data_IF_249511985350
#
_entry.id   IF_249511985350
#
_cell.length_a   1.000
_cell.length_b   1.000
_cell.length_c   1.000
_cell.angle_alpha   90.00
_cell.angle_beta   90.00
_cell.angle_gamma   90.00
#
_symmetry.space_group_name_H-M   'P 1'
#
loop_
_entity.id
_entity.type
_entity.pdbx_description
1 polymer ?
#
# COMPACT_ATOMS: atom_id res chain seq x y z
N UNK A 1 17.41 -35.38 -32.54
CA UNK A 1 15.76 -34.81 -32.68
C UNK A 1 15.35 -35.12 -30.93
N UNK A 2 16.13 -35.57 -30.56
CA UNK A 2 15.54 -36.28 -28.28
C UNK A 2 15.81 -34.66 -27.82
N UNK A 3 16.77 -34.04 -27.83
CA UNK A 3 17.21 -32.73 -27.09
C UNK A 3 16.56 -31.57 -27.60
N UNK A 4 16.12 -31.43 -28.60
CA UNK A 4 15.08 -29.78 -28.92
C UNK A 4 13.65 -30.48 -28.12
N UNK A 5 13.47 -31.69 -28.13
CA UNK A 5 12.28 -31.95 -27.48
C UNK A 5 11.93 -31.60 -25.91
N UNK A 6 13.10 -31.72 -25.55
CA UNK A 6 13.21 -31.35 -23.69
C UNK A 6 13.95 -29.98 -23.67
N UNK A 7 13.77 -28.96 -24.86
CA UNK A 7 14.04 -27.69 -24.57
C UNK A 7 13.01 -26.85 -24.72
N UNK A 8 12.03 -27.70 -25.40
CA UNK A 8 10.00 -27.06 -25.97
C UNK A 8 9.44 -27.44 -24.40
N UNK A 9 9.64 -28.50 -24.26
CA UNK A 9 8.98 -29.13 -22.70
C UNK A 9 9.46 -28.20 -22.09
N UNK A 10 10.75 -28.19 -21.62
CA UNK A 10 10.88 -26.88 -20.19
C UNK A 10 10.16 -25.44 -20.69
N UNK A 11 10.26 -24.85 -21.63
CA UNK A 11 9.62 -23.29 -22.43
C UNK A 11 8.16 -23.43 -21.31
N UNK A 12 7.17 -24.30 -22.09
CA UNK A 12 6.15 -24.86 -21.52
C UNK A 12 6.04 -24.89 -20.33
N UNK A 13 6.75 -25.38 -19.53
CA UNK A 13 6.35 -25.33 -18.02
C UNK A 13 7.10 -23.86 -17.31
N UNK A 14 7.64 -22.75 -18.00
CA UNK A 14 7.77 -21.32 -17.09
C UNK A 14 6.52 -20.43 -17.72
N UNK A 15 5.45 -21.02 -18.39
CA UNK A 15 4.15 -19.92 -18.37
C UNK A 15 3.33 -20.04 -17.30
N UNK A 16 4.32 -20.01 -15.86
CA UNK A 16 3.33 -19.82 -14.75
C UNK A 16 3.42 -18.06 -14.81
N UNK A 17 2.03 -18.26 -14.57
CA UNK A 17 1.30 -16.73 -14.38
C UNK A 17 2.44 -15.98 -13.84
N UNK A 18 3.45 -15.34 -14.23
CA UNK A 18 4.02 -14.12 -13.18
C UNK A 18 3.15 -13.25 -12.69
N UNK A 19 2.74 -13.92 -11.36
CA UNK A 19 2.25 -13.11 -9.98
C UNK A 19 2.95 -12.38 -9.86
N UNK A 20 3.62 -10.88 -10.23
CA UNK A 20 4.57 -10.36 -9.96
C UNK A 20 4.56 -9.76 -8.38
N UNK A 21 5.57 -10.08 -7.70
CA UNK A 21 5.52 -10.28 -6.27
C UNK A 21 4.69 -8.60 -6.02
N UNK A 22 3.98 -8.83 -5.25
CA UNK A 22 3.27 -7.79 -4.55
C UNK A 22 2.36 -6.92 -5.83
N UNK A 23 1.07 -7.00 -5.57
CA UNK A 23 -0.01 -6.25 -5.88
C UNK A 23 0.31 -4.40 -6.29
N UNK A 24 0.08 -3.64 -6.80
CA UNK A 24 0.24 -2.39 -7.09
C UNK A 24 -0.64 -1.39 -6.14
N UNK A 25 -1.51 -2.16 -5.64
CA UNK A 25 -2.55 -1.38 -4.59
C UNK A 25 -2.80 -2.10 -3.46
N UNK A 26 -3.27 -1.98 -2.31
CA UNK A 26 -3.05 -2.33 -1.20
C UNK A 26 -4.40 -1.87 -0.54
N UNK A 27 -5.61 -2.69 -0.01
CA UNK A 27 -6.98 -2.49 0.50
C UNK A 27 -6.47 -1.81 2.13
N UNK A 28 -6.64 -0.76 2.20
CA UNK A 28 -6.81 -0.23 3.60
C UNK A 28 -7.97 -0.03 4.15
N UNK A 29 -8.47 -0.83 5.57
CA UNK A 29 -9.57 -0.04 6.29
C UNK A 29 -9.51 0.50 7.10
N UNK A 30 -10.53 2.08 6.61
CA UNK A 30 -10.44 3.14 7.65
C UNK A 30 -11.65 2.79 8.49
N UNK A 31 -11.69 2.96 9.91
CA UNK A 31 -12.26 2.84 10.87
C UNK A 31 -12.23 4.52 12.16
N UNK A 32 -12.83 4.83 12.62
CA UNK A 32 -13.21 5.12 13.31
C UNK A 32 -13.80 5.42 14.59
N UNK A 33 -13.57 5.83 16.17
CA UNK A 33 -14.56 6.20 16.57
C UNK A 33 -14.70 7.29 17.29
N UNK A 34 -16.15 7.72 16.84
CA UNK A 34 -17.36 7.23 16.89
C UNK A 34 -17.33 6.71 15.43
N UNK A 35 -18.37 5.51 15.10
CA UNK A 35 -18.52 5.05 13.44
C UNK A 35 -19.45 6.26 13.07
N UNK A 36 -19.18 6.32 11.54
CA UNK A 36 -20.16 7.15 10.77
C UNK A 36 -19.64 8.38 10.67
N UNK A 37 -18.04 8.70 10.79
CA UNK A 37 -17.27 9.82 10.46
C UNK A 37 -17.18 10.21 8.91
N UNK A 38 -17.00 10.98 8.25
CA UNK A 38 -17.02 11.44 7.32
C UNK A 38 -15.17 11.25 6.97
N UNK A 39 -15.00 10.19 6.24
CA UNK A 39 -13.40 10.34 5.41
C UNK A 39 -13.04 11.22 4.12
N UNK A 40 -11.94 11.90 4.35
CA UNK A 40 -11.36 11.67 3.01
C UNK A 40 -9.82 11.45 2.88
N UNK A 41 -9.83 10.73 1.51
CA UNK A 41 -8.03 10.53 1.85
C UNK A 41 -7.63 11.39 0.45
N UNK A 42 -6.54 12.20 0.53
CA UNK A 42 -6.43 12.93 -0.18
C UNK A 42 -4.51 12.72 -0.64
N UNK A 43 -4.09 12.23 -1.70
CA UNK A 43 -3.09 12.34 -2.73
C UNK A 43 -1.93 13.13 -2.44
N UNK A 44 -0.60 13.02 -2.32
CA UNK A 44 0.21 13.89 -1.96
C UNK A 44 0.12 15.70 -3.13
N UNK A 45 -0.52 15.38 -4.07
CA UNK A 45 -0.77 16.44 -4.91
C UNK A 45 -2.07 16.97 -4.44
N UNK A 46 -2.61 17.05 -3.31
CA UNK A 46 -3.89 17.21 -2.75
C UNK A 46 -5.09 17.04 -3.71
N UNK A 47 -5.11 15.92 -4.40
CA UNK A 47 -6.33 15.35 -5.06
C UNK A 47 -7.21 14.25 -4.36
N UNK A 48 -8.26 14.32 -3.87
CA UNK A 48 -8.92 13.56 -2.95
C UNK A 48 -9.41 12.21 -4.22
N UNK A 49 -8.69 11.13 -3.24
CA UNK A 49 -8.43 10.05 -4.19
C UNK A 49 -9.61 8.82 -3.89
N UNK A 50 -10.43 9.24 -2.43
CA UNK A 50 -11.51 8.17 -1.71
C UNK A 50 -11.63 8.87 -0.83
N UNK A 51 -13.42 9.06 -0.97
CA UNK A 51 -14.31 9.94 -0.06
C UNK A 51 -15.65 8.92 0.94
N UNK A 52 -15.79 8.81 1.88
CA UNK A 52 -16.66 7.96 2.26
C UNK A 52 -17.23 8.72 3.84
N UNK A 53 -17.97 7.20 4.04
CA UNK A 53 -17.87 7.10 5.83
C UNK A 53 -17.58 6.02 6.35
N UNK A 54 -16.98 5.93 7.67
CA UNK A 54 -16.49 5.04 8.18
C UNK A 54 -17.51 3.93 9.11
N UNK A 55 -17.30 2.77 8.86
CA UNK A 55 -16.09 1.77 8.23
C UNK A 55 -16.26 1.81 6.96
N UNK A 56 -14.88 1.74 6.25
CA UNK A 56 -15.27 1.59 4.91
C UNK A 56 -13.20 0.65 4.15
N UNK A 57 -13.79 0.03 3.51
CA UNK A 57 -12.27 -0.33 2.88
C UNK A 57 -12.12 0.01 2.01
N UNK A 58 -11.02 1.10 1.33
CA UNK A 58 -10.60 1.86 0.13
C UNK A 58 -9.72 1.06 -0.25
N UNK A 59 -9.69 0.73 -1.80
CA UNK A 59 -8.07 0.52 -2.56
C UNK A 59 -6.91 1.42 -2.33
N UNK A 60 -6.21 1.57 -2.55
CA UNK A 60 -4.91 2.87 -2.35
C UNK A 60 -3.68 1.89 -3.33
N UNK A 61 -3.13 3.01 -4.37
CA UNK A 61 -2.60 2.76 -4.83
C UNK A 61 -0.64 3.03 -4.37
N UNK A 62 0.13 1.88 -4.05
CA UNK A 62 1.59 2.17 -2.99
C UNK A 62 2.18 2.88 -3.92
N UNK A 63 2.29 3.04 -4.90
CA UNK A 63 3.19 3.98 -5.89
C UNK A 63 2.88 4.65 -6.50
N UNK A 64 3.49 5.90 -7.07
CA UNK A 64 3.47 6.37 -8.46
C UNK A 64 3.62 5.90 -9.90
N UNK A 65 4.13 4.41 -9.83
CA UNK A 65 4.61 3.65 -11.13
C UNK A 65 5.97 4.37 -11.29
N UNK A 66 6.96 4.74 -10.68
CA UNK A 66 8.15 5.14 -10.80
C UNK A 66 8.99 4.16 -9.90
N UNK A 67 10.69 3.72 -10.75
CA UNK A 67 11.05 2.96 -10.05
C UNK A 67 11.51 3.03 -8.13
N UNK A 68 11.41 4.18 -7.60
CA UNK A 68 11.19 4.78 -6.28
C UNK A 68 10.02 5.58 -5.83
N UNK A 69 9.29 5.41 -6.68
CA UNK A 69 7.63 6.47 -6.34
C UNK A 69 6.65 5.66 -5.32
N UNK A 70 7.55 6.33 -4.33
CA UNK A 70 6.35 6.41 -2.90
C UNK A 70 5.46 7.56 -3.12
N UNK A 71 4.16 6.51 -2.56
CA UNK A 71 2.92 7.27 -2.62
C UNK A 71 2.44 7.75 -1.15
N UNK A 72 2.48 9.11 -0.61
CA UNK A 72 2.11 9.73 0.27
C UNK A 72 0.32 9.91 0.14
N UNK A 73 -0.40 9.82 1.30
CA UNK A 73 -1.80 10.09 1.28
C UNK A 73 -2.18 10.86 3.04
N UNK A 74 -3.18 11.65 2.68
CA UNK A 74 -3.47 12.52 3.95
C UNK A 74 -4.40 11.76 4.41
N UNK A 75 -5.34 10.92 5.37
CA UNK A 75 -6.70 10.54 5.74
C UNK A 75 -7.28 11.72 6.54
N UNK A 76 -8.29 12.55 6.16
CA UNK A 76 -9.12 13.79 7.35
C UNK A 76 -10.23 12.93 7.58
N UNK A 77 -10.29 12.97 9.12
CA UNK A 77 -11.51 12.12 9.46
C UNK A 77 -12.34 13.48 10.12
N UNK A 78 -13.85 13.83 9.61
CA UNK A 78 -14.74 14.79 10.32
C UNK A 78 -15.85 14.09 10.56
N UNK A 79 -16.60 14.63 12.15
CA UNK A 79 -17.81 14.28 12.16
C UNK A 79 -18.30 15.34 12.85
N UNK A 80 -19.69 15.29 12.71
CA UNK A 80 -20.24 16.50 13.36
C UNK A 80 -19.85 16.49 15.12
N UNK A 81 -19.92 17.79 15.29
CA UNK A 81 -19.54 17.31 17.33
C UNK A 81 -18.25 17.07 17.21
N UNK A 82 -17.28 16.72 16.67
CA UNK A 82 -15.84 16.57 16.60
C UNK A 82 -14.77 17.19 16.47
N UNK A 83 -13.70 17.27 17.18
CA UNK A 83 -12.74 17.36 16.34
C UNK A 83 -11.98 16.45 15.32
N UNK A 84 -11.66 17.34 14.12
CA UNK A 84 -11.27 17.09 12.82
C UNK A 84 -9.81 16.34 13.12
N UNK A 85 -9.33 14.70 12.70
CA UNK A 85 -8.20 14.40 13.16
C UNK A 85 -7.81 14.22 11.61
N UNK A 86 -6.46 14.60 11.57
CA UNK A 86 -5.73 14.40 9.98
C UNK A 86 -4.27 13.31 10.17
N UNK A 87 -4.35 12.30 9.71
CA UNK A 87 -3.33 11.44 9.85
C UNK A 87 -2.74 10.62 8.68
N UNK A 88 -1.42 10.99 8.33
CA UNK A 88 -0.73 10.34 7.39
C UNK A 88 -0.82 9.10 7.06
N UNK A 89 -1.01 8.25 5.96
CA UNK A 89 -0.49 7.23 5.55
C UNK A 89 0.62 7.05 4.36
N UNK A 90 1.37 6.58 5.03
CA UNK A 90 3.30 6.50 4.36
C UNK A 90 3.32 5.06 3.71
N UNK A 91 3.58 5.16 2.42
CA UNK A 91 4.03 3.91 1.65
C UNK A 91 5.73 3.62 2.79
N UNK A 92 5.82 2.85 3.63
CA UNK A 92 7.32 2.46 3.71
C UNK A 92 7.74 0.82 3.09
N UNK A 93 9.09 1.13 3.08
CA UNK A 93 9.65 -0.34 2.71
C UNK A 93 9.58 -1.39 3.37
N UNK A 94 8.88 -2.45 2.77
CA UNK A 94 8.54 -3.75 3.67
C UNK A 94 9.91 -4.36 3.92
N UNK A 95 10.14 -5.10 5.33
CA UNK A 95 10.39 -5.46 5.72
C UNK A 95 11.58 -6.88 4.81
N UNK A 96 10.61 -7.53 4.54
CA UNK A 96 10.68 -9.10 3.41
C UNK A 96 11.81 -8.58 2.30
N UNK A 97 11.37 -6.81 2.09
CA UNK A 97 12.54 -6.70 0.64
C UNK A 97 14.20 -6.43 1.04
N UNK A 98 14.08 -5.81 2.32
CA UNK A 98 15.26 -5.54 2.89
C UNK A 98 15.65 -6.62 3.81
N UNK A 99 15.56 -7.54 4.36
CA UNK A 99 15.69 -8.65 4.49
C UNK A 99 16.40 -10.11 3.85
N UNK A 100 15.54 -10.15 2.88
CA UNK A 100 14.92 -11.28 2.00
C UNK A 100 16.22 -11.45 1.07
N UNK A 101 16.71 -10.20 0.63
CA UNK A 101 17.65 -10.00 -0.88
C UNK A 101 19.01 -9.96 -0.54
N UNK A 102 19.71 -9.86 1.13
CA UNK A 102 20.75 -9.82 1.33
C UNK A 102 21.61 -11.36 1.38
N UNK A 103 21.12 -12.27 1.63
CA UNK A 103 21.39 -13.85 1.75
C UNK A 103 21.25 -14.40 0.31
N UNK A 104 20.95 -14.31 -0.73
CA UNK A 104 20.46 -14.49 -1.88
C UNK A 104 21.25 -13.95 -3.22
N UNK A 105 21.98 -13.17 -2.76
CA UNK A 105 22.99 -12.30 -4.04
C UNK A 105 23.73 -11.07 -4.15
N UNK A 106 23.76 -10.68 -2.78
CA UNK A 106 24.31 -9.49 -2.60
C UNK A 106 23.79 -7.73 -3.42
N UNK A 107 24.66 -6.79 -3.09
CA UNK A 107 23.89 -5.52 -3.41
C UNK A 107 23.77 -5.24 -4.77
N UNK A 108 23.95 -6.67 -5.93
CA UNK A 108 23.57 -6.42 -7.33
C UNK A 108 21.97 -7.18 -6.90
N UNK A 109 22.07 -7.83 -6.79
CA UNK A 109 20.37 -8.41 -6.05
C UNK A 109 19.46 -7.97 -6.09
N UNK A 110 19.69 -6.75 -4.83
CA UNK A 110 18.76 -5.62 -4.29
C UNK A 110 18.22 -5.23 -5.38
N UNK A 111 18.84 -4.85 -6.11
CA UNK A 111 18.65 -3.50 -7.36
C UNK A 111 17.99 -4.40 -8.50
N UNK A 112 17.75 -5.61 -8.64
CA UNK A 112 17.64 -6.74 -9.87
C UNK A 112 15.87 -7.11 -9.42
N UNK A 113 15.93 -7.26 -7.91
CA UNK A 113 14.51 -7.65 -7.65
C UNK A 113 13.24 -7.14 -7.47
N UNK A 114 13.05 -6.26 -8.77
CA UNK A 114 11.74 -5.62 -9.09
C UNK A 114 11.36 -4.14 -8.01
N UNK A 115 12.19 -3.12 -8.43
CA UNK A 115 11.18 -1.88 -7.59
C UNK A 115 10.32 -1.30 -8.38
N UNK A 116 9.86 -1.70 -9.46
CA UNK A 116 9.06 -1.34 -10.47
C UNK A 116 7.13 -1.57 -10.28
N UNK A 117 7.08 -2.31 -9.20
CA UNK A 117 5.66 -2.44 -9.14
C UNK A 117 4.90 -1.93 -8.12
N UNK A 118 5.93 -1.39 -6.69
CA UNK A 118 5.51 -1.02 -5.71
C UNK A 118 5.36 -1.92 -4.47
N UNK A 119 5.11 -3.35 -5.29
CA UNK A 119 5.27 -4.42 -4.20
C UNK A 119 6.88 -4.41 -3.17
N UNK A 120 7.37 -3.44 -2.93
CA UNK A 120 8.01 -3.10 -1.88
C UNK A 120 7.64 -2.33 -1.10
N UNK A 121 6.59 -1.78 -1.36
CA UNK A 121 6.11 -0.68 -0.04
C UNK A 121 5.10 -1.25 0.28
N UNK A 122 4.54 -1.27 1.66
CA UNK A 122 3.56 -1.25 2.98
C UNK A 122 2.74 0.16 2.96
N UNK A 123 1.60 0.26 2.95
CA UNK A 123 1.14 1.54 3.46
C UNK A 123 0.97 1.21 4.93
N UNK A 124 1.36 2.00 5.99
CA UNK A 124 0.98 2.05 7.17
C UNK A 124 0.74 3.37 7.74
N UNK A 125 -0.55 3.40 8.53
CA UNK A 125 -1.12 2.24 9.09
C UNK A 125 -1.91 1.21 8.41
N UNK A 126 -2.19 0.12 8.04
CA UNK A 126 -3.00 -0.65 7.48
C UNK A 126 -4.31 -0.57 7.77
N UNK A 127 -4.72 -0.42 9.25
CA UNK A 127 -6.07 -0.26 9.64
C UNK A 127 -5.91 0.80 10.90
N UNK A 128 -5.74 1.96 10.16
CA UNK A 128 -6.42 3.24 11.02
C UNK A 128 -7.64 3.19 11.83
N UNK A 129 -7.47 3.34 12.92
CA UNK A 129 -8.31 3.60 13.83
C UNK A 129 -8.38 4.37 14.96
N UNK A 130 -8.55 6.27 14.30
CA UNK A 130 -8.32 7.31 15.36
C UNK A 130 -9.50 7.37 16.03
N UNK A 131 -9.27 7.44 17.59
CA UNK A 131 -10.42 8.14 18.44
C UNK A 131 -10.27 9.73 17.93
N UNK A 132 -11.83 10.11 17.95
CA UNK A 132 -11.92 11.35 17.47
C UNK A 132 -12.82 12.42 18.78
N UNK A 133 -11.70 13.26 19.40
CA UNK A 133 -12.32 13.95 20.94
C UNK A 133 -13.71 14.68 20.60
N UNK A 134 -14.27 14.94 21.09
CA UNK A 134 -15.88 15.50 20.96
C UNK A 134 -15.10 17.02 21.46
N UNK A 135 -15.68 18.07 19.98
CA UNK A 135 -15.79 19.24 20.40
C UNK A 135 -16.72 19.85 21.50
N UNK A 136 -16.00 19.85 23.17
CA UNK A 136 -16.17 20.62 24.06
C UNK A 136 -15.93 20.02 25.35
N UNK A 137 -15.31 18.95 25.46
CA UNK A 137 -14.36 18.32 26.49
C UNK A 137 -13.27 18.70 27.03
N UNK A 138 -13.71 20.08 27.24
CA UNK A 138 -12.35 20.57 28.47
C UNK A 138 -12.91 20.12 29.46
N UNK A 139 -12.43 18.92 30.19
CA UNK A 139 -12.63 18.50 32.12
C UNK A 139 -11.16 17.80 32.36
#
# INVERSE_FOLDING_TARGET
>A
MKQRILALAAALLLSGCATIVGNETQSVRIDSLPQGARFTVQDERGFAVAQGFTPQTVELEKSTGRYFGKKHYLLMLESPGYVPVTMPIEARANLWYLLGNIPLGGFPGWLLVDPFYGGMYDLKPEHPRPFMNPVGARG
#
